data_IF_765361307765
#
_entry.id   IF_765361307765
#
_cell.length_a   1.000
_cell.length_b   1.000
_cell.length_c   1.000
_cell.angle_alpha   90.00
_cell.angle_beta   90.00
_cell.angle_gamma   90.00
#
_symmetry.space_group_name_H-M   'P 1'
#
loop_
_entity.id
_entity.type
_entity.pdbx_description
1 polymer ?
#
# COMPACT_ATOMS: atom_id res chain seq x y z
N UNK A 1 11.12 9.66 -32.53
CA UNK A 1 9.87 9.00 -31.58
C UNK A 1 10.26 9.61 -30.10
N UNK A 2 8.94 10.41 -29.98
CA UNK A 2 9.00 10.85 -28.80
C UNK A 2 9.25 10.23 -27.41
N UNK A 3 9.96 10.33 -26.50
CA UNK A 3 10.19 9.67 -25.29
C UNK A 3 9.09 10.16 -24.76
N UNK A 4 7.79 9.39 -24.58
CA UNK A 4 7.16 9.40 -23.45
C UNK A 4 7.11 9.27 -22.17
N UNK A 5 7.77 10.78 -21.52
CA UNK A 5 8.55 10.29 -20.21
C UNK A 5 6.96 10.33 -18.92
N UNK A 6 7.19 8.99 -18.56
CA UNK A 6 5.94 8.43 -17.59
C UNK A 6 6.33 8.93 -16.75
N UNK A 7 5.48 9.52 -15.96
CA UNK A 7 5.59 10.06 -14.51
C UNK A 7 5.83 8.81 -13.52
N UNK A 8 6.66 8.85 -12.59
CA UNK A 8 6.90 7.41 -11.75
C UNK A 8 6.25 8.06 -10.29
N UNK A 9 5.50 7.26 -9.65
CA UNK A 9 4.73 7.31 -8.83
C UNK A 9 4.70 6.01 -7.67
N UNK A 10 4.91 6.21 -6.52
CA UNK A 10 4.66 5.70 -5.30
C UNK A 10 3.19 5.52 -4.90
N UNK A 11 2.25 4.31 -4.32
CA UNK A 11 1.27 4.25 -3.67
C UNK A 11 1.41 4.50 -2.70
N UNK A 12 0.76 5.17 -1.50
CA UNK A 12 0.88 5.30 0.05
C UNK A 12 -1.04 5.16 0.92
N UNK A 13 -0.44 3.97 1.22
CA UNK A 13 -2.32 3.66 1.81
C UNK A 13 -1.73 4.13 3.45
N UNK A 14 -2.56 5.25 4.17
CA UNK A 14 -2.95 5.38 5.26
C UNK A 14 -3.81 4.51 6.51
N UNK A 15 -4.00 3.82 7.03
CA UNK A 15 -5.27 3.33 7.34
C UNK A 15 -5.16 2.75 9.35
N UNK A 16 -5.65 1.84 9.67
CA UNK A 16 -5.77 1.40 11.10
C UNK A 16 -5.25 -0.13 10.69
N UNK A 17 -5.66 -0.61 9.65
CA UNK A 17 -4.54 -2.21 9.43
C UNK A 17 -4.99 -3.23 10.42
N UNK A 18 -6.00 -3.45 10.99
CA UNK A 18 -6.41 -4.00 12.33
C UNK A 18 -7.35 -5.08 12.05
N UNK A 19 -7.22 -5.92 11.35
CA UNK A 19 -5.41 -6.42 10.92
C UNK A 19 -5.75 -6.00 9.31
N UNK A 20 -4.72 -6.20 9.09
CA UNK A 20 -4.33 -5.96 7.24
C UNK A 20 -5.13 -7.36 6.76
N UNK A 21 -5.85 -7.02 5.43
CA UNK A 21 -6.70 -8.42 4.95
C UNK A 21 -6.10 -8.46 3.58
N UNK A 22 -6.86 -9.65 2.84
CA UNK A 22 -6.45 -9.26 0.88
C UNK A 22 -6.97 -8.00 0.36
N UNK A 23 -8.15 -7.90 0.76
CA UNK A 23 -9.14 -6.83 0.19
C UNK A 23 -7.92 -5.43 0.18
N UNK A 24 -7.03 -4.92 1.30
CA UNK A 24 -6.31 -4.09 1.32
C UNK A 24 -5.11 -4.37 0.34
N UNK A 25 -4.51 -5.73 0.05
CA UNK A 25 -3.12 -5.94 -0.47
C UNK A 25 -3.87 -5.70 -2.31
N UNK A 26 -5.02 -6.27 -2.39
CA UNK A 26 -5.63 -5.81 -3.96
C UNK A 26 -6.03 -4.34 -4.47
N UNK A 27 -6.26 -3.82 -3.68
CA UNK A 27 -6.31 -2.51 -3.70
C UNK A 27 -5.42 -1.60 -4.69
N UNK A 28 -4.13 -2.32 -3.65
CA UNK A 28 -2.33 -1.73 -3.99
C UNK A 28 -2.72 -2.28 -5.74
N UNK A 29 -2.52 -3.30 -6.27
CA UNK A 29 -2.90 -4.01 -7.50
C UNK A 29 -3.61 -3.58 -8.56
N UNK A 30 -4.86 -3.24 -7.77
CA UNK A 30 -5.65 -2.38 -8.87
C UNK A 30 -5.54 -1.13 -9.02
N UNK A 31 -4.97 -0.46 -7.98
CA UNK A 31 -4.40 0.86 -8.18
C UNK A 31 -3.06 0.69 -9.18
N UNK A 32 -2.19 -0.45 -8.99
CA UNK A 32 -0.99 0.00 -10.30
C UNK A 32 -1.39 -0.42 -11.76
N UNK A 33 -2.18 -1.30 -11.57
CA UNK A 33 -3.10 -2.03 -12.95
C UNK A 33 -3.17 -0.81 -13.27
N UNK A 34 -4.41 0.19 -12.70
CA UNK A 34 -5.34 0.88 -13.96
C UNK A 34 -4.21 2.66 -14.29
N UNK A 35 -2.70 2.67 -13.07
CA UNK A 35 -2.14 3.83 -13.36
C UNK A 35 -1.20 3.51 -15.04
N UNK A 36 -1.01 2.19 -14.70
CA UNK A 36 0.38 1.41 -15.89
C UNK A 36 -1.12 1.46 -17.20
N UNK A 37 -1.86 0.95 -17.08
CA UNK A 37 -3.01 1.37 -18.25
C UNK A 37 -3.38 2.45 -18.79
N UNK A 38 -3.39 3.40 -17.91
CA UNK A 38 -3.49 4.75 -18.08
C UNK A 38 -2.07 5.36 -19.54
N UNK A 39 -1.34 4.62 -19.42
CA UNK A 39 0.25 4.93 -20.26
C UNK A 39 1.17 5.75 -20.03
N UNK A 40 0.58 6.74 -18.85
CA UNK A 40 1.39 7.79 -18.49
C UNK A 40 1.78 7.90 -17.26
N UNK A 41 1.82 6.44 -16.05
CA UNK A 41 2.21 6.24 -14.74
C UNK A 41 3.11 5.46 -14.90
N UNK A 42 3.99 5.00 -14.15
CA UNK A 42 4.78 3.70 -13.66
C UNK A 42 4.95 4.02 -11.94
N UNK A 43 4.26 2.96 -11.78
CA UNK A 43 4.58 2.63 -10.21
C UNK A 43 5.40 2.06 -9.72
N UNK A 44 6.30 2.35 -9.11
CA UNK A 44 7.56 2.20 -8.85
C UNK A 44 7.68 1.60 -7.30
N UNK A 45 6.47 1.75 -6.31
CA UNK A 45 6.60 1.27 -5.45
C UNK A 45 5.36 1.64 -4.51
N UNK A 46 5.13 0.58 -3.19
CA UNK A 46 3.63 1.00 -2.68
C UNK A 46 4.23 0.71 -1.04
N UNK A 47 3.46 2.01 0.00
CA UNK A 47 3.29 1.17 1.03
C UNK A 47 2.44 1.70 1.92
N UNK A 48 2.46 0.53 3.14
CA UNK A 48 1.31 0.58 3.69
C UNK A 48 1.59 1.60 5.07
N UNK A 49 0.90 2.43 5.62
CA UNK A 49 1.34 3.07 6.60
C UNK A 49 0.15 3.05 7.79
N UNK A 50 0.44 2.01 8.34
CA UNK A 50 -0.20 2.07 9.89
C UNK A 50 -0.42 3.23 10.60
N UNK A 51 -1.98 3.67 10.81
CA UNK A 51 -2.11 4.77 12.19
C UNK A 51 -1.25 4.41 13.46
N UNK A 52 -0.48 5.44 14.33
CA UNK A 52 -0.05 5.47 15.21
C UNK A 52 -1.33 5.04 16.36
N UNK A 53 -0.45 4.52 17.59
CA UNK A 53 -1.63 3.70 18.85
C UNK A 53 -2.75 5.08 19.37
N UNK A 54 -2.30 6.22 19.04
CA UNK A 54 -2.79 7.22 19.93
C UNK A 54 -4.31 8.00 18.50
N UNK A 55 -4.38 7.49 17.46
CA UNK A 55 -5.29 7.85 16.66
C UNK A 55 -6.94 7.39 17.58
N UNK A 56 -6.84 6.78 18.36
CA UNK A 56 -8.04 6.65 19.33
C UNK A 56 -9.17 5.91 18.58
N UNK A 57 -9.28 4.59 17.83
CA UNK A 57 -10.06 4.14 17.12
C UNK A 57 -10.48 2.94 18.85
N UNK A 58 -11.59 2.71 18.84
CA UNK A 58 -12.01 2.04 19.83
C UNK A 58 -11.56 0.44 19.31
N UNK A 59 -11.12 -0.50 19.66
CA UNK A 59 -10.71 -1.96 19.67
C UNK A 59 -9.56 -1.94 18.85
N UNK A 60 -8.75 -0.44 18.26
CA UNK A 60 -7.42 -0.70 17.79
C UNK A 60 -6.07 -1.65 18.65
N UNK A 61 -5.38 -2.27 17.78
CA UNK A 61 -4.92 -3.71 18.32
C UNK A 61 -3.41 -2.68 18.38
N UNK A 62 -2.21 -3.07 19.28
CA UNK A 62 -1.38 -1.85 19.24
C UNK A 62 -0.67 -1.91 17.99
N UNK A 63 0.20 -1.00 17.70
CA UNK A 63 0.69 -0.97 16.37
C UNK A 63 1.92 -1.83 15.98
N UNK A 64 2.84 -2.56 17.10
CA UNK A 64 3.30 -3.41 17.39
C UNK A 64 2.85 -4.50 16.43
N UNK A 65 1.77 -4.88 16.88
CA UNK A 65 1.02 -5.90 16.00
C UNK A 65 0.64 -6.18 14.69
N UNK A 66 -0.08 -4.45 14.48
CA UNK A 66 -0.77 -4.47 13.01
C UNK A 66 0.90 -4.07 12.00
N UNK A 67 1.61 -3.41 12.68
CA UNK A 67 2.91 -3.50 11.93
C UNK A 67 3.66 -5.07 11.40
N UNK A 68 3.72 -6.07 12.26
CA UNK A 68 4.23 -7.42 12.00
C UNK A 68 3.07 -7.93 10.75
N UNK A 69 2.03 -8.16 11.03
CA UNK A 69 0.91 -8.70 10.87
C UNK A 69 0.81 -7.87 9.14
N UNK A 70 1.33 -6.69 8.56
CA UNK A 70 1.62 -6.09 7.74
C UNK A 70 2.53 -6.34 6.79
N UNK A 71 3.53 -6.77 7.59
CA UNK A 71 5.29 -7.01 7.23
C UNK A 71 4.84 -8.82 6.63
N UNK A 72 3.88 -9.01 7.64
CA UNK A 72 3.85 -10.69 6.98
C UNK A 72 3.26 -10.87 6.01
N UNK A 73 1.76 -9.66 5.70
CA UNK A 73 0.70 -10.02 4.42
C UNK A 73 2.08 -9.55 3.06
N UNK A 74 2.83 -8.62 3.23
CA UNK A 74 3.16 -8.44 2.36
C UNK A 74 4.68 -8.91 1.63
N UNK A 75 4.91 -9.93 2.01
CA UNK A 75 6.16 -10.66 2.94
C UNK A 75 6.77 -11.03 1.00
N UNK A 76 5.72 -11.83 0.29
CA UNK A 76 5.75 -11.97 -0.95
C UNK A 76 5.71 -11.11 -2.09
N UNK A 77 5.29 -9.95 -1.30
CA UNK A 77 5.07 -8.83 -1.89
C UNK A 77 6.79 -8.01 -2.78
N UNK A 78 7.04 -8.08 -3.93
CA UNK A 78 7.95 -7.70 -5.01
C UNK A 78 8.48 -5.64 -4.86
N UNK A 79 7.03 -5.19 -4.28
CA UNK A 79 6.82 -3.92 -4.80
C UNK A 79 6.14 -2.94 -4.12
N UNK A 80 5.15 -3.78 -2.50
CA UNK A 80 4.58 -3.26 -1.67
C UNK A 80 5.90 -3.52 -0.19
N UNK A 81 5.52 -2.38 0.45
CA UNK A 81 6.00 -2.32 1.76
C UNK A 81 5.17 -1.75 3.16
#
# INVERSE_FOLDING_TARGET
MTETNKTHVILLSCGSFNPITKGHIHMFEKAREYLHQSGRFIVIGGIISPVHDSYGKPGLVSSRHRLTMCQLAVQSSDWIR
#
